data_IF_814681807068
#
_entry.id   IF_814681807068
#
_cell.length_a   1.000
_cell.length_b   1.000
_cell.length_c   1.000
_cell.angle_alpha   90.00
_cell.angle_beta   90.00
_cell.angle_gamma   90.00
#
_symmetry.space_group_name_H-M   'P 1'
#
loop_
_entity.id
_entity.type
_entity.pdbx_description
1 polymer ?
#
# COMPACT_ATOMS: atom_id res chain seq x y z
N UNK A 1 6.12 7.44 -5.73
CA UNK A 1 5.48 8.40 -6.44
C UNK A 1 7.14 8.89 -7.36
N UNK A 2 6.72 9.70 -8.29
CA UNK A 2 7.45 10.33 -9.19
C UNK A 2 7.84 11.50 -8.87
N UNK A 3 9.49 11.79 -7.80
CA UNK A 3 9.93 13.07 -7.30
C UNK A 3 10.00 14.26 -8.41
N UNK A 4 9.64 13.74 -9.60
CA UNK A 4 10.12 15.01 -10.66
C UNK A 4 8.92 15.99 -11.02
N UNK A 5 7.81 15.89 -10.62
CA UNK A 5 6.42 16.51 -10.62
C UNK A 5 6.14 17.71 -9.77
N UNK A 6 7.21 17.89 -8.56
CA UNK A 6 6.51 18.54 -7.34
C UNK A 6 7.56 19.42 -6.59
N UNK A 7 7.73 20.82 -6.39
CA UNK A 7 8.76 21.12 -6.11
C UNK A 7 9.09 20.74 -4.23
N UNK A 8 10.21 20.60 -4.31
CA UNK A 8 11.34 19.91 -3.50
C UNK A 8 10.91 20.07 -1.95
N UNK A 9 10.34 20.86 -1.29
CA UNK A 9 9.63 21.30 -0.16
C UNK A 9 8.18 20.53 -0.03
N UNK A 10 7.35 19.76 -0.98
CA UNK A 10 6.49 19.44 -1.23
C UNK A 10 6.32 18.34 -1.13
N UNK A 11 7.75 17.56 -1.41
CA UNK A 11 8.16 15.77 -1.75
C UNK A 11 8.53 15.69 0.30
N UNK A 12 9.63 16.46 0.24
CA UNK A 12 9.49 16.78 1.90
C UNK A 12 8.79 16.56 2.80
N UNK A 13 7.40 17.35 2.83
CA UNK A 13 6.24 17.57 3.17
C UNK A 13 6.00 15.92 3.83
N UNK A 14 4.92 16.08 2.10
CA UNK A 14 4.52 15.09 2.05
C UNK A 14 5.26 13.44 1.78
N UNK A 15 6.32 13.15 2.23
CA UNK A 15 7.20 12.30 2.86
C UNK A 15 7.08 12.10 4.17
N UNK A 16 6.56 12.94 4.75
CA UNK A 16 6.72 13.12 6.47
C UNK A 16 5.17 12.47 6.60
N UNK A 17 4.48 12.40 5.98
CA UNK A 17 2.90 11.89 6.19
C UNK A 17 3.20 10.20 5.75
N UNK A 18 4.37 10.01 6.00
CA UNK A 18 4.32 8.77 5.14
C UNK A 18 5.73 7.56 6.28
N UNK A 19 6.28 8.41 6.77
CA UNK A 19 7.23 7.67 8.05
C UNK A 19 6.66 7.72 9.13
N UNK A 20 6.89 6.24 10.08
CA UNK A 20 6.86 6.29 11.04
C UNK A 20 5.68 5.53 11.81
N UNK A 21 5.23 4.80 11.07
CA UNK A 21 3.71 4.12 11.00
C UNK A 21 4.55 2.82 12.06
N UNK A 22 3.71 2.89 13.78
CA UNK A 22 4.14 1.36 14.66
C UNK A 22 2.90 0.40 13.89
N UNK A 23 3.35 -0.89 14.12
CA UNK A 23 2.84 -1.82 14.01
C UNK A 23 1.32 -1.79 14.77
N UNK A 24 0.37 -2.15 13.56
CA UNK A 24 -0.48 -2.77 14.38
C UNK A 24 -0.80 -4.38 15.05
N UNK A 25 -1.66 -4.00 16.35
CA UNK A 25 -1.60 -5.21 17.89
C UNK A 25 -2.19 -6.25 16.74
N UNK A 26 -2.12 -7.70 16.95
CA UNK A 26 -1.98 -9.10 16.60
C UNK A 26 -3.94 -8.84 16.10
N UNK A 27 -5.05 -8.57 17.23
CA UNK A 27 -6.17 -8.44 17.72
C UNK A 27 -6.70 -7.58 16.16
N UNK A 28 -6.18 -6.72 16.00
CA UNK A 28 -6.76 -5.37 14.83
C UNK A 28 -6.34 -6.75 13.20
N UNK A 29 -5.11 -7.05 13.23
CA UNK A 29 -4.65 -7.61 11.99
C UNK A 29 -5.57 -8.97 11.63
N UNK A 30 -6.13 -9.71 12.75
CA UNK A 30 -6.78 -11.14 12.67
C UNK A 30 -8.37 -10.26 12.20
N UNK A 31 -8.93 -9.17 13.08
CA UNK A 31 -9.94 -8.48 13.02
C UNK A 31 -10.21 -8.59 11.40
N UNK A 32 -9.52 -7.50 10.75
CA UNK A 32 -9.11 -6.62 9.30
C UNK A 32 -8.95 -8.31 8.33
N UNK A 33 -8.67 -9.37 8.79
CA UNK A 33 -8.43 -10.67 7.62
C UNK A 33 -9.90 -11.26 7.85
N UNK A 34 -10.17 -11.32 9.11
CA UNK A 34 -11.49 -12.37 9.50
C UNK A 34 -12.75 -11.97 8.92
N UNK A 35 -12.85 -10.20 8.51
CA UNK A 35 -13.66 -9.47 8.08
C UNK A 35 -13.69 -9.73 6.63
N UNK A 36 -12.44 -9.36 6.10
CA UNK A 36 -12.21 -9.16 4.97
C UNK A 36 -12.13 -10.45 4.09
N UNK A 37 -12.19 -11.36 4.27
CA UNK A 37 -12.50 -12.62 4.05
C UNK A 37 -13.67 -13.59 4.27
N UNK A 38 -14.11 -13.56 5.22
CA UNK A 38 -15.18 -13.75 5.93
C UNK A 38 -15.32 -15.03 6.40
N UNK A 39 -13.94 -15.81 6.32
CA UNK A 39 -13.60 -16.70 7.58
C UNK A 39 -12.78 -16.32 8.39
N UNK A 40 -12.78 -17.31 9.74
CA UNK A 40 -11.36 -17.28 10.74
C UNK A 40 -10.18 -17.54 10.02
N UNK A 41 -9.01 -17.03 10.26
CA UNK A 41 -8.06 -16.80 9.68
C UNK A 41 -7.58 -18.42 9.84
N UNK A 42 -7.49 -19.43 11.07
CA UNK A 42 -7.26 -20.72 10.68
C UNK A 42 -7.77 -21.59 9.58
N UNK A 43 -8.92 -20.92 9.12
CA UNK A 43 -9.93 -21.60 7.52
C UNK A 43 -9.19 -21.23 6.72
N UNK A 44 -8.92 -19.77 6.65
CA UNK A 44 -8.19 -19.14 5.41
C UNK A 44 -7.10 -19.68 5.06
N UNK A 45 -6.15 -20.10 6.26
CA UNK A 45 -5.14 -19.98 6.31
C UNK A 45 -4.44 -21.51 7.20
N UNK A 46 -3.47 -22.39 6.87
CA UNK A 46 -2.84 -23.14 7.67
C UNK A 46 -1.92 -22.56 8.61
N UNK A 47 -1.37 -21.65 8.54
CA UNK A 47 -0.26 -20.94 9.68
C UNK A 47 -0.41 -19.60 9.56
N UNK A 48 -0.54 -18.50 9.91
CA UNK A 48 -0.03 -16.86 10.08
C UNK A 48 0.74 -16.69 10.97
N UNK A 49 1.59 -16.14 10.68
CA UNK A 49 2.60 -15.35 11.47
C UNK A 49 2.08 -13.92 12.54
N UNK A 50 2.16 -13.95 13.66
CA UNK A 50 1.76 -13.02 14.32
C UNK A 50 2.57 -11.63 14.01
N UNK A 51 3.67 -11.85 13.83
CA UNK A 51 5.14 -10.58 13.90
C UNK A 51 4.79 -9.86 12.43
N UNK A 52 4.62 -9.35 12.66
CA UNK A 52 4.96 -9.16 10.95
C UNK A 52 6.00 -9.06 10.07
N UNK A 53 6.33 -9.33 9.03
CA UNK A 53 7.11 -8.70 8.12
C UNK A 53 7.61 -7.79 7.45
N UNK A 54 7.08 -6.96 7.37
CA UNK A 54 6.91 -5.32 7.20
C UNK A 54 6.07 -4.40 7.49
N UNK A 55 5.86 -3.16 7.65
CA UNK A 55 5.07 -2.06 8.27
C UNK A 55 5.65 -1.14 7.15
N UNK A 56 4.15 -0.95 6.18
CA UNK A 56 4.29 0.79 5.74
C UNK A 56 2.97 1.39 5.97
N UNK A 57 2.59 2.26 5.83
CA UNK A 57 1.57 3.34 5.74
C UNK A 57 0.23 3.42 5.73
N UNK A 58 -0.11 2.83 4.74
CA UNK A 58 -1.92 2.23 4.64
C UNK A 58 -1.99 0.56 5.35
N UNK A 59 -1.08 -0.40 5.12
CA UNK A 59 -0.49 -1.74 5.55
C UNK A 59 0.75 -2.46 5.80
N UNK A 60 0.01 -3.48 7.28
CA UNK A 60 1.28 -4.42 7.14
C UNK A 60 1.33 -5.70 6.73
N UNK A 61 2.38 -6.04 6.89
CA UNK A 61 2.67 -7.71 6.19
C UNK A 61 2.79 -8.54 6.58
N UNK A 62 2.17 -9.62 6.65
CA UNK A 62 2.75 -10.80 7.38
C UNK A 62 2.68 -12.01 6.37
N UNK A 63 3.59 -13.23 7.03
CA UNK A 63 3.80 -14.41 6.82
C UNK A 63 2.77 -15.57 6.85
N UNK A 64 2.62 -16.16 6.11
CA UNK A 64 1.14 -17.17 6.11
C UNK A 64 1.45 -18.48 5.37
N UNK A 65 1.07 -19.38 5.43
CA UNK A 65 1.15 -20.71 4.98
C UNK A 65 -0.35 -21.17 4.85
N UNK A 66 -0.47 -21.18 3.01
CA UNK A 66 -1.97 -21.43 2.95
C UNK A 66 -2.23 -23.23 3.23
N UNK A 67 -3.50 -23.83 3.32
CA UNK A 67 -4.13 -25.16 3.14
C UNK A 67 -3.09 -25.91 2.35
N UNK A 68 -2.99 -25.44 1.32
CA UNK A 68 -2.30 -26.54 0.00
C UNK A 68 -0.44 -26.48 0.33
N UNK A 69 -0.01 -25.83 1.27
CA UNK A 69 1.70 -25.91 1.84
C UNK A 69 2.37 -24.59 1.20
N UNK A 70 1.23 -23.58 -0.20
CA UNK A 70 2.34 -22.54 -0.56
C UNK A 70 2.59 -21.64 0.95
N UNK A 71 4.24 -21.12 0.89
CA UNK A 71 4.15 -19.86 1.53
C UNK A 71 3.61 -18.14 0.76
N UNK A 72 3.22 -17.81 1.13
CA UNK A 72 2.74 -16.47 0.84
C UNK A 72 2.51 -15.40 1.89
N UNK A 73 2.85 -14.25 1.79
CA UNK A 73 2.53 -12.84 2.19
C UNK A 73 1.47 -12.30 1.71
N UNK A 74 1.00 -12.04 3.34
CA UNK A 74 -0.06 -11.55 3.08
C UNK A 74 -0.03 -9.85 3.83
N UNK A 75 -1.20 -8.94 2.94
CA UNK A 75 -1.16 -7.34 3.20
C UNK A 75 -2.54 -7.32 3.87
N UNK A 76 -2.55 -6.54 4.68
CA UNK A 76 -3.76 -6.36 5.48
C UNK A 76 -3.46 -4.96 5.99
N UNK A 77 -5.10 -4.16 5.25
CA UNK A 77 -4.74 -2.74 5.54
C UNK A 77 -5.26 -2.40 6.87
N UNK A 78 -4.36 -0.97 6.90
CA UNK A 78 -4.97 -0.28 8.71
C UNK A 78 -6.21 0.09 8.92
N UNK A 79 -6.90 -0.92 9.96
CA UNK A 79 -8.38 -0.61 9.99
C UNK A 79 -8.17 1.39 9.97
N UNK A 80 -9.58 1.69 9.61
CA UNK A 80 -9.73 3.36 9.50
C UNK A 80 -9.00 4.08 8.78
N UNK A 81 -7.91 4.13 7.64
CA UNK A 81 -6.80 4.21 7.13
C UNK A 81 -7.67 5.45 6.07
N UNK A 82 -8.48 4.90 5.46
CA UNK A 82 -9.52 5.82 4.75
C UNK A 82 -9.85 7.06 5.20
N UNK A 83 -10.60 7.38 6.53
CA UNK A 83 -11.16 8.09 7.18
C UNK A 83 -9.63 9.03 8.12
N UNK A 84 -8.64 8.33 8.18
CA UNK A 84 -7.33 9.40 8.51
C UNK A 84 -6.40 10.00 7.15
N UNK A 85 -6.68 9.13 6.36
CA UNK A 85 -6.24 9.70 5.29
C UNK A 85 -6.94 10.93 4.41
N UNK A 86 -8.01 10.86 4.36
CA UNK A 86 -9.38 12.24 3.98
C UNK A 86 -8.97 12.95 5.72
N UNK A 87 -8.76 12.82 6.31
CA UNK A 87 -8.36 14.02 7.18
C UNK A 87 -7.33 14.72 6.47
N UNK A 88 -6.08 13.51 6.82
CA UNK A 88 -4.79 14.47 6.00
C UNK A 88 -5.21 15.28 5.00
N UNK A 89 -6.09 14.56 3.79
CA UNK A 89 -6.07 15.40 2.45
C UNK A 89 -6.84 16.57 2.37
N UNK A 90 -8.02 16.80 3.83
CA UNK A 90 -8.70 17.94 4.06
C UNK A 90 -7.58 18.84 4.79
N UNK A 91 -6.51 18.58 5.10
CA UNK A 91 -6.01 19.85 5.90
C UNK A 91 -4.56 20.08 4.79
N UNK A 92 -4.18 19.19 3.87
CA UNK A 92 -3.53 19.80 2.38
C UNK A 92 -4.15 20.53 1.61
N UNK A 93 -5.54 20.59 1.29
CA UNK A 93 -6.51 21.57 0.75
C UNK A 93 -6.44 22.78 1.34
N UNK A 94 -6.57 22.93 1.99
CA UNK A 94 -7.01 24.31 3.13
C UNK A 94 -5.27 24.48 2.96
N UNK A 95 -4.05 23.95 3.10
CA UNK A 95 -2.90 24.57 2.42
C UNK A 95 -2.60 25.17 1.18
N UNK A 96 -3.32 24.33 0.32
CA UNK A 96 -3.45 24.58 -0.96
C UNK A 96 -3.75 25.72 -1.10
N UNK A 97 -4.76 25.92 -0.69
CA UNK A 97 -6.04 26.87 -1.13
C UNK A 97 -5.54 28.23 -0.44
N UNK A 98 -4.93 28.72 0.70
CA UNK A 98 -3.94 29.45 1.19
C UNK A 98 -3.12 29.90 0.50
N UNK A 99 -2.44 29.19 0.18
CA UNK A 99 -1.07 29.33 -1.01
C UNK A 99 -1.56 30.15 -2.00
N UNK A 100 -2.52 29.59 -3.11
CA UNK A 100 -3.24 30.12 -4.46
C UNK A 100 -3.68 31.45 -3.51
N UNK A 101 -4.42 31.87 -2.63
CA UNK A 101 -5.12 32.95 -2.25
C UNK A 101 -4.19 34.31 -1.76
N UNK A 102 -2.63 33.70 -1.07
CA UNK A 102 -1.53 34.66 -0.77
C UNK A 102 -0.45 34.83 -1.23
N UNK A 103 -0.21 33.79 -2.54
CA UNK A 103 1.13 34.20 -3.04
C UNK A 103 0.18 34.55 -4.76
N UNK A 104 0.11 35.44 -5.64
CA UNK A 104 -0.26 35.67 -6.92
C UNK A 104 0.82 34.95 -7.93
N UNK A 105 1.16 34.70 -7.89
CA UNK A 105 2.30 33.85 -8.63
C UNK A 105 2.00 32.07 -8.27
N UNK A 106 1.68 31.80 -6.93
CA UNK A 106 1.21 30.15 -7.19
C UNK A 106 -0.34 30.20 -8.08
N UNK A 107 -0.76 31.31 -7.80
CA UNK A 107 -2.14 30.33 -8.55
C UNK A 107 -2.16 29.78 -10.16
N UNK A 108 -0.83 30.00 -10.59
CA UNK A 108 -0.44 29.63 -12.19
C UNK A 108 -0.04 27.74 -11.64
N UNK A 109 0.51 27.80 -10.26
CA UNK A 109 0.83 26.35 -10.46
C UNK A 109 -0.14 25.06 -9.79
N UNK A 110 -1.34 25.40 -9.32
CA UNK A 110 -2.50 25.44 -9.04
C UNK A 110 -2.06 23.43 -7.76
N UNK A 111 -1.41 24.14 -6.92
CA UNK A 111 -1.57 23.67 -5.86
C UNK A 111 -2.97 22.73 -5.54
N UNK A 112 -3.88 23.08 -4.92
CA UNK A 112 -5.41 22.14 -5.44
C UNK A 112 -5.13 20.77 -6.47
N UNK A 113 -5.06 21.18 -7.35
CA UNK A 113 -4.81 20.22 -8.57
C UNK A 113 -3.81 19.04 -8.10
N UNK A 114 -2.29 19.64 -7.42
CA UNK A 114 -1.77 18.69 -7.56
C UNK A 114 -2.16 17.61 -5.79
N UNK A 115 -2.48 18.13 -5.11
CA UNK A 115 -3.38 17.43 -3.93
C UNK A 115 -4.32 16.84 -4.33
N UNK A 116 -5.18 17.12 -5.65
CA UNK A 116 -5.95 15.75 -6.25
C UNK A 116 -5.68 15.05 -6.95
N UNK A 117 -4.47 15.28 -7.83
CA UNK A 117 -3.67 14.12 -8.22
C UNK A 117 -3.25 13.04 -7.04
N UNK A 118 -2.74 13.73 -6.37
CA UNK A 118 -2.64 13.09 -4.67
C UNK A 118 -3.19 12.11 -4.04
N UNK A 119 -4.37 12.53 -3.93
CA UNK A 119 -5.75 11.46 -3.59
C UNK A 119 -5.74 10.45 -4.53
N UNK A 120 -6.02 10.89 -5.39
CA UNK A 120 -6.48 9.44 -6.53
C UNK A 120 -5.41 8.88 -6.21
N UNK A 121 -4.19 9.29 -6.14
CA UNK A 121 -3.05 8.17 -6.14
C UNK A 121 -3.11 7.30 -4.89
N UNK A 122 -3.08 8.13 -3.86
CA UNK A 122 -3.69 7.13 -2.86
C UNK A 122 -5.31 6.28 -2.25
N UNK A 123 -5.79 6.96 -2.95
CA UNK A 123 -7.65 6.12 -2.68
C UNK A 123 -7.61 5.18 -3.86
N UNK A 124 -6.14 4.52 -4.76
CA UNK A 124 -6.02 3.65 -5.59
C UNK A 124 -5.70 2.53 -4.75
N UNK A 125 -4.68 3.08 -3.71
CA UNK A 125 -3.85 2.13 -3.04
C UNK A 125 -4.53 1.66 -1.40
N UNK A 126 -5.61 1.98 -1.41
CA UNK A 126 -6.63 1.02 -0.29
C UNK A 126 -7.66 0.16 -0.97
N UNK A 127 -7.86 0.29 -2.31
CA UNK A 127 -8.63 -1.19 -2.76
C UNK A 127 -7.16 -2.24 -3.11
N UNK A 128 -7.20 -3.00 -2.43
CA UNK A 128 -6.10 -4.24 -2.99
C UNK A 128 -7.04 -4.87 -3.74
N UNK A 129 -8.33 -4.76 -4.28
CA UNK A 129 -8.41 -5.61 -5.90
C UNK A 129 -7.99 -5.10 -6.74
N UNK A 130 -7.69 -3.90 -6.57
CA UNK A 130 -6.70 -3.25 -7.90
C UNK A 130 -5.46 -3.47 -7.94
N UNK A 131 -4.71 -3.80 -6.99
CA UNK A 131 -3.15 -4.31 -7.00
C UNK A 131 -3.56 -5.96 -6.96
N UNK A 132 -4.34 -6.38 -6.87
CA UNK A 132 -4.73 -7.82 -7.26
C UNK A 132 -4.89 -8.35 -8.74
N UNK A 133 -5.72 -7.05 -9.27
CA UNK A 133 -5.74 -7.37 -11.13
C UNK A 133 -4.36 -6.96 -11.65
N UNK A 134 -3.88 -6.16 -11.12
CA UNK A 134 -2.29 -5.44 -11.55
C UNK A 134 -1.13 -6.32 -11.21
N UNK A 135 -1.71 -7.26 -10.57
CA UNK A 135 -0.50 -9.09 -10.03
C UNK A 135 -0.55 -9.92 -11.36
N UNK A 136 -2.30 -10.05 -11.35
CA UNK A 136 -2.70 -10.87 -12.47
C UNK A 136 -2.01 -10.87 -14.06
N UNK A 137 -2.47 -9.19 -14.39
CA UNK A 137 -2.36 -8.60 -15.85
C UNK A 137 -0.46 -8.46 -15.85
N UNK A 138 0.01 -8.21 -15.14
CA UNK A 138 1.65 -8.25 -14.99
C UNK A 138 2.01 -9.72 -14.90
N UNK A 139 1.72 -10.63 -14.52
CA UNK A 139 2.20 -12.18 -14.84
C UNK A 139 1.75 -12.44 -16.15
N UNK A 140 -0.04 -11.94 -16.68
CA UNK A 140 0.21 -12.16 -18.29
C UNK A 140 0.49 -11.98 -19.17
N UNK A 141 1.37 -10.59 -18.94
CA UNK A 141 2.45 -10.18 -19.79
C UNK A 141 3.53 -10.48 -19.69
N UNK A 142 4.30 -11.16 -18.75
CA UNK A 142 5.57 -11.32 -18.52
C UNK A 142 6.45 -12.37 -19.43
N UNK A 143 7.31 -11.72 -19.83
CA UNK A 143 8.33 -12.34 -20.89
C UNK A 143 8.92 -13.49 -20.32
N UNK A 144 9.20 -14.46 -20.63
CA UNK A 144 9.94 -15.71 -20.06
C UNK A 144 11.31 -15.67 -20.55
N UNK A 145 11.60 -15.08 -21.13
CA UNK A 145 13.22 -14.61 -21.33
C UNK A 145 13.65 -13.64 -20.62
N UNK A 146 12.87 -12.89 -19.82
CA UNK A 146 13.53 -11.99 -18.97
C UNK A 146 13.61 -12.17 -17.63
N UNK A 147 14.50 -12.04 -17.04
CA UNK A 147 14.98 -12.50 -15.56
C UNK A 147 14.38 -11.81 -14.58
N UNK A 148 12.82 -11.77 -14.93
CA UNK A 148 11.57 -10.47 -13.77
C UNK A 148 11.10 -11.61 -13.82
N UNK A 149 10.63 -11.70 -12.47
CA UNK A 149 8.86 -12.28 -11.68
C UNK A 149 7.96 -11.64 -11.09
N UNK A 150 6.89 -12.25 -11.20
CA UNK A 150 6.03 -11.58 -11.18
C UNK A 150 5.05 -12.45 -9.82
N UNK A 151 4.90 -12.32 -8.23
CA UNK A 151 4.72 -12.92 -7.57
C UNK A 151 3.17 -13.63 -7.98
N UNK A 152 3.13 -14.96 -7.54
CA UNK A 152 1.26 -15.35 -7.74
C UNK A 152 0.41 -15.14 -6.98
N UNK A 153 -0.66 -14.47 -7.50
CA UNK A 153 -1.49 -13.95 -6.26
C UNK A 153 -2.62 -15.05 -6.10
N UNK A 154 -3.13 -15.11 -5.02
CA UNK A 154 -3.85 -15.88 -4.34
C UNK A 154 -5.29 -15.43 -4.50
N UNK A 155 -6.04 -15.11 -5.65
CA UNK A 155 -7.50 -14.72 -5.67
C UNK A 155 -8.63 -14.88 -4.49
N UNK A 156 -8.97 -16.08 -3.68
CA UNK A 156 -9.63 -16.58 -3.20
C UNK A 156 -9.10 -16.24 -1.77
N UNK A 157 -8.35 -16.01 -1.66
CA UNK A 157 -7.62 -15.34 -0.12
C UNK A 157 -7.22 -13.55 -0.43
N UNK A 158 -7.98 -13.02 -1.02
CA UNK A 158 -7.99 -11.69 -1.64
C UNK A 158 -9.48 -11.05 -1.32
N UNK A 159 -8.95 -9.96 -1.09
CA UNK A 159 -10.33 -9.03 -1.12
C UNK A 159 -9.97 -7.53 -1.09
N UNK A 160 -10.59 -6.57 -0.97
CA UNK A 160 -10.51 -5.15 -0.78
C UNK A 160 -9.15 -4.26 -0.15
N UNK A 161 -9.48 -5.07 1.40
CA UNK A 161 -8.68 -5.20 2.29
C UNK A 161 -7.26 -5.98 2.92
N UNK A 162 -7.17 -7.12 2.30
CA UNK A 162 -6.37 -8.26 2.22
C UNK A 162 -6.25 -8.29 0.80
N UNK A 163 -4.50 -8.62 0.48
CA UNK A 163 -3.63 -9.08 -0.43
C UNK A 163 -2.62 -10.32 -0.19
N UNK A 164 -3.28 -11.14 -0.40
CA UNK A 164 -2.59 -12.67 -0.22
C UNK A 164 -1.61 -12.92 -1.95
N UNK A 165 0.10 -12.97 -1.93
CA UNK A 165 0.40 -12.91 -2.72
C UNK A 165 1.35 -14.45 -2.42
N UNK A 166 2.35 -14.88 -3.39
CA UNK A 166 3.31 -15.59 -3.22
C UNK A 166 4.61 -15.32 -2.54
N UNK A 167 5.21 -15.79 -1.51
CA UNK A 167 6.26 -15.30 -0.69
C UNK A 167 7.17 -15.31 -1.72
N UNK A 168 8.15 -14.43 -2.12
CA UNK A 168 9.43 -14.32 -2.40
C UNK A 168 10.49 -14.49 -1.98
N UNK A 169 11.87 -15.14 -1.14
CA UNK A 169 12.55 -14.75 -0.33
C UNK A 169 13.72 -14.34 -1.08
N UNK A 170 14.53 -12.84 -1.00
CA UNK A 170 15.06 -12.32 -1.30
C UNK A 170 15.94 -10.60 -0.70
N UNK A 171 16.79 -10.29 -1.21
CA UNK A 171 17.27 -9.12 -0.61
C UNK A 171 16.65 -7.67 -1.12
N UNK A 172 16.03 -6.89 -0.99
CA UNK A 172 15.55 -5.62 -1.19
C UNK A 172 16.65 -4.86 -2.46
N UNK A 173 16.06 -4.43 -3.76
CA UNK A 173 17.15 -3.57 -4.37
C UNK A 173 17.41 -2.20 -3.50
N UNK A 174 16.47 -1.64 -2.74
CA UNK A 174 17.06 -0.62 -1.54
C UNK A 174 18.78 -1.03 -0.83
N UNK A 175 19.04 -2.25 -0.45
CA UNK A 175 20.26 -2.60 0.13
C UNK A 175 21.09 -2.93 -0.26
N UNK A 176 21.00 -3.36 -1.78
CA UNK A 176 21.75 -3.06 -2.64
C UNK A 176 22.59 -1.76 -2.85
N UNK A 177 23.59 -1.33 -2.42
CA UNK A 177 24.95 -0.31 -2.62
C UNK A 177 25.52 -0.52 -3.72
N UNK A 178 24.90 0.00 -4.57
CA UNK A 178 25.90 -0.10 -5.98
C UNK A 178 27.51 0.68 -5.89
N UNK A 179 28.09 -0.09 -5.54
CA UNK A 179 29.73 0.22 -5.30
C UNK A 179 30.49 1.14 -6.17
#
# INVERSE_FOLDING_TARGET
TRRDLMPPDWIDALAQLQDGTPALEWEQVEQVVEEGLQKSITSAFASFDKEPLANASIAQTHLATTHGGDRVVVKVQRPAIEISMRGDLDLLYIGARLLESTIEEMSLYTPSDIVAEFERGLLRELNFANELGNLETARALLDPAKPITVPRPYPELSCKTVLTMEYFPGRSLRTLTTG
#
